data_IF_062545724073
#
_entry.id   IF_062545724073
#
_cell.length_a   1.000
_cell.length_b   1.000
_cell.length_c   1.000
_cell.angle_alpha   90.00
_cell.angle_beta   90.00
_cell.angle_gamma   90.00
#
_symmetry.space_group_name_H-M   'P 1'
#
loop_
_entity.id
_entity.type
_entity.pdbx_description
1 polymer ?
#
# COMPACT_ATOMS: atom_id res chain seq x y z
N UNK A 1 -16.01 -30.97 20.06
CA UNK A 1 -15.13 -29.56 19.30
C UNK A 1 -16.42 -29.83 17.87
N UNK A 2 -17.06 -28.41 17.94
CA UNK A 2 -17.85 -27.99 17.08
C UNK A 2 -17.10 -27.59 16.21
N UNK A 3 -17.07 -27.53 15.28
CA UNK A 3 -16.08 -26.81 13.66
C UNK A 3 -16.88 -25.50 12.99
N UNK A 4 -16.66 -24.52 14.07
CA UNK A 4 -17.85 -23.17 13.52
C UNK A 4 -16.83 -22.82 12.24
N UNK A 5 -17.90 -22.25 11.04
CA UNK A 5 -17.40 -21.95 10.25
C UNK A 5 -17.10 -20.47 10.46
N UNK A 6 -15.44 -20.24 10.24
CA UNK A 6 -14.76 -18.86 9.94
C UNK A 6 -15.36 -18.56 8.67
N UNK A 7 -16.21 -17.23 8.84
CA UNK A 7 -16.85 -16.47 7.75
C UNK A 7 -15.78 -16.33 6.47
N UNK A 8 -15.87 -16.48 5.58
CA UNK A 8 -15.40 -16.41 4.50
C UNK A 8 -15.03 -15.15 3.86
N UNK A 9 -14.15 -14.23 4.69
CA UNK A 9 -13.55 -12.76 3.67
C UNK A 9 -14.19 -12.68 2.14
N UNK A 10 -15.06 -11.46 1.78
CA UNK A 10 -15.81 -11.57 0.51
C UNK A 10 -14.17 -10.93 -0.18
N UNK A 11 -14.05 -11.74 -1.12
CA UNK A 11 -13.16 -11.05 -2.38
C UNK A 11 -13.08 -9.85 -2.85
N UNK A 12 -14.46 -9.13 -2.84
CA UNK A 12 -14.23 -8.07 -3.54
C UNK A 12 -13.52 -6.80 -1.91
N UNK A 13 -13.81 -7.17 -0.74
CA UNK A 13 -13.22 -6.48 0.58
C UNK A 13 -11.28 -6.52 -0.09
N UNK A 14 -10.98 -7.62 -0.11
CA UNK A 14 -9.53 -7.79 -0.39
C UNK A 14 -8.87 -7.24 -1.32
N UNK A 15 -9.83 -6.96 -2.99
CA UNK A 15 -9.34 -6.61 -3.88
C UNK A 15 -9.50 -4.85 -3.88
N UNK A 16 -10.78 -3.97 -3.03
CA UNK A 16 -10.11 -2.59 -2.70
C UNK A 16 -9.49 -2.38 -1.84
N UNK A 17 -9.09 -3.05 -0.46
CA UNK A 17 -8.09 -2.87 0.15
C UNK A 17 -6.59 -2.83 -0.79
N UNK A 18 -6.31 -3.88 -1.25
CA UNK A 18 -5.35 -3.80 -2.44
C UNK A 18 -4.89 -2.90 -3.24
N UNK A 19 -6.31 -2.00 -3.84
CA UNK A 19 -6.33 -1.14 -4.38
C UNK A 19 -6.18 0.00 -3.72
N UNK A 20 -7.00 0.31 -2.43
CA UNK A 20 -6.45 1.33 -1.46
C UNK A 20 -5.41 1.68 -1.28
N UNK A 21 -4.33 0.81 -0.82
CA UNK A 21 -3.65 0.50 -0.11
C UNK A 21 -2.72 1.25 -1.21
N UNK A 22 -2.53 0.12 -2.45
CA UNK A 22 -1.54 0.41 -3.41
C UNK A 22 -1.77 2.59 -4.16
N UNK A 23 -2.86 2.92 -3.84
CA UNK A 23 -3.30 4.54 -4.26
C UNK A 23 -2.57 4.99 -2.88
N UNK A 24 -2.83 5.02 -1.61
CA UNK A 24 -2.23 5.18 -0.20
C UNK A 24 -0.62 5.93 -0.03
N UNK A 25 -0.11 4.43 -0.63
CA UNK A 25 1.40 4.17 -0.82
C UNK A 25 2.07 4.91 -2.08
N UNK A 26 1.30 4.83 -2.98
CA UNK A 26 1.56 5.81 -4.13
C UNK A 26 1.51 6.79 -3.82
N UNK A 27 0.74 7.87 -3.38
CA UNK A 27 0.71 8.79 -3.49
C UNK A 27 1.43 9.67 -2.12
N UNK A 28 1.16 8.83 -1.01
CA UNK A 28 1.58 9.34 0.15
C UNK A 28 3.36 8.72 0.24
N UNK A 29 3.80 8.08 -0.62
CA UNK A 29 5.15 7.08 -0.45
C UNK A 29 5.09 8.40 -1.80
N UNK A 30 5.40 8.17 -2.79
CA UNK A 30 5.72 9.10 -4.33
C UNK A 30 5.69 10.78 -3.82
N UNK A 31 5.03 11.27 -2.93
CA UNK A 31 5.04 12.82 -2.23
C UNK A 31 6.52 13.01 -1.38
N UNK A 32 6.25 11.52 -0.37
CA UNK A 32 7.58 11.68 0.70
C UNK A 32 8.75 11.47 -0.47
N UNK A 33 8.76 10.62 -1.17
CA UNK A 33 10.24 10.61 -2.18
C UNK A 33 10.77 11.71 -2.98
N UNK A 34 9.03 12.57 -3.93
CA UNK A 34 9.65 13.70 -4.56
C UNK A 34 10.04 14.70 -3.92
N UNK A 35 9.59 15.13 -2.48
CA UNK A 35 10.15 15.92 -1.55
C UNK A 35 11.45 15.76 -1.17
N UNK A 36 12.26 14.32 -0.90
CA UNK A 36 13.64 14.02 -0.90
C UNK A 36 14.41 14.10 -2.01
N UNK A 37 13.94 13.80 -3.25
CA UNK A 37 14.70 14.06 -4.08
C UNK A 37 14.48 15.14 -4.88
N UNK A 38 13.80 16.19 -4.23
CA UNK A 38 13.42 17.21 -5.19
C UNK A 38 12.87 17.62 -6.74
N UNK A 39 11.78 16.50 -6.19
CA UNK A 39 11.34 16.21 -8.00
C UNK A 39 9.57 16.38 -7.28
N UNK A 40 9.47 17.19 -7.13
CA UNK A 40 8.33 17.65 -6.28
C UNK A 40 7.34 18.96 -7.62
N UNK A 41 6.06 19.06 -8.09
CA UNK A 41 5.62 19.37 -9.16
C UNK A 41 4.57 20.89 -8.13
N UNK A 42 4.15 21.55 -9.12
CA UNK A 42 2.94 22.23 -8.48
C UNK A 42 1.95 21.13 -8.52
N UNK A 43 1.81 19.98 -9.27
CA UNK A 43 0.47 19.79 -9.38
C UNK A 43 0.38 17.90 -8.36
N UNK A 44 2.02 18.14 -8.14
CA UNK A 44 2.43 16.96 -7.01
C UNK A 44 3.83 15.98 -7.21
N UNK A 45 4.53 15.64 -7.92
CA UNK A 45 5.44 14.56 -7.83
C UNK A 45 5.64 14.35 -9.19
N UNK A 46 6.96 14.20 -9.55
CA UNK A 46 7.34 13.73 -10.64
C UNK A 46 8.38 12.25 -10.79
N UNK A 47 8.23 10.94 -11.67
CA UNK A 47 9.30 10.02 -10.73
C UNK A 47 9.88 10.04 -12.20
N UNK A 48 11.23 9.99 -12.30
CA UNK A 48 12.22 10.29 -13.15
C UNK A 48 13.08 9.14 -12.56
N UNK A 49 13.75 7.86 -13.01
CA UNK A 49 14.97 7.49 -12.80
C UNK A 49 15.18 6.95 -11.81
N UNK A 50 15.95 7.29 -10.78
CA UNK A 50 16.08 6.70 -9.19
C UNK A 50 14.78 7.57 -8.53
N UNK A 51 14.22 8.32 -8.71
CA UNK A 51 13.28 8.41 -7.51
C UNK A 51 12.15 7.97 -7.91
N UNK A 52 11.37 6.77 -9.35
CA UNK A 52 10.73 6.01 -9.53
C UNK A 52 11.48 4.72 -8.65
N UNK A 53 12.36 4.46 -8.84
CA UNK A 53 12.85 3.04 -8.55
C UNK A 53 12.85 3.45 -6.65
N UNK A 54 12.84 4.24 -6.22
CA UNK A 54 12.72 4.51 -4.62
C UNK A 54 11.43 4.47 -4.35
N UNK A 55 10.16 4.88 -5.28
CA UNK A 55 9.08 4.49 -5.32
C UNK A 55 8.59 3.58 -4.83
N UNK A 56 8.98 2.34 -5.76
CA UNK A 56 9.12 0.76 -5.83
C UNK A 56 9.46 0.19 -4.84
N UNK A 57 10.09 0.45 -4.41
CA UNK A 57 11.23 -0.20 -3.14
C UNK A 57 10.35 0.05 -2.07
N UNK A 58 9.73 1.56 -2.03
CA UNK A 58 8.83 1.60 -0.75
C UNK A 58 7.54 1.01 -0.91
N UNK A 59 7.07 0.76 -2.10
CA UNK A 59 5.56 0.45 -2.56
C UNK A 59 5.78 -0.92 -2.07
N UNK A 60 7.22 -1.79 -2.45
CA UNK A 60 7.20 -2.98 -1.77
C UNK A 60 7.62 -3.21 -0.12
N UNK A 61 8.11 -2.34 0.37
CA UNK A 61 8.62 -2.96 1.52
C UNK A 61 7.12 -2.43 2.65
N UNK A 62 6.00 -1.51 2.17
CA UNK A 62 4.95 -1.24 2.34
C UNK A 62 4.06 -3.01 2.33
N UNK A 63 4.05 -3.44 1.66
CA UNK A 63 3.28 -4.44 1.22
C UNK A 63 3.65 -5.77 1.89
N UNK A 64 5.09 -5.89 1.88
CA UNK A 64 6.26 -6.67 2.71
C UNK A 64 5.91 -6.56 4.33
N UNK A 65 5.66 -5.21 4.57
CA UNK A 65 5.79 -5.29 6.14
C UNK A 65 4.71 -5.66 6.79
N UNK A 66 2.84 -4.83 6.07
CA UNK A 66 1.93 -5.21 6.38
C UNK A 66 1.43 -6.55 6.20
N UNK A 67 2.26 -7.48 4.99
CA UNK A 67 1.55 -8.79 4.63
C UNK A 67 2.97 -9.51 5.86
N UNK A 68 3.74 -9.52 6.24
CA UNK A 68 4.97 -10.50 7.14
C UNK A 68 5.28 -10.15 8.25
N UNK A 69 4.83 -8.93 8.88
CA UNK A 69 5.00 -8.69 10.02
C UNK A 69 3.60 -7.74 10.92
N UNK A 70 2.79 -7.25 10.06
CA UNK A 70 1.47 -6.84 10.86
C UNK A 70 0.53 -7.55 10.66
N UNK A 71 0.45 -8.68 9.75
CA UNK A 71 -0.21 -9.68 9.56
C UNK A 71 -1.59 -9.06 8.88
N UNK A 72 -1.63 -8.42 7.74
CA UNK A 72 -2.24 -7.34 7.10
C UNK A 72 -1.63 -6.01 6.75
N UNK A 73 -2.20 -5.20 5.65
CA UNK A 73 -2.22 -3.82 5.53
C UNK A 73 -3.75 -3.19 6.11
N UNK A 74 -3.02 -1.84 5.83
CA UNK A 74 -3.93 -0.68 6.45
C UNK A 74 -5.37 -0.45 6.16
N UNK A 75 -5.62 -1.06 4.60
CA UNK A 75 -6.73 -0.89 4.18
C UNK A 75 -7.28 -2.46 4.83
N UNK A 76 -6.70 -3.50 4.42
CA UNK A 76 -7.15 -4.68 5.05
C UNK A 76 -8.06 -5.14 6.66
N UNK A 77 -7.24 -4.06 7.35
CA UNK A 77 -7.69 -3.90 8.75
C UNK A 77 -9.18 -2.72 8.75
N UNK A 78 -8.93 -2.38 8.38
CA UNK A 78 -9.80 -0.83 7.85
C UNK A 78 -11.37 -1.76 7.36
N UNK A 79 -11.13 -2.74 6.65
CA UNK A 79 -12.19 -3.03 5.71
C UNK A 79 -12.30 -4.72 5.94
N UNK A 80 -11.70 -5.03 7.14
CA UNK A 80 -11.74 -6.12 7.68
C UNK A 80 -11.77 -7.51 6.44
N UNK A 81 -10.83 -7.43 5.91
CA UNK A 81 -10.46 -7.77 4.62
C UNK A 81 -9.49 -9.44 4.70
#
# INVERSE_FOLDING_TARGET
>A
MSDVPTPQVATWRKVVAAILDFLTVFFVGGYIVGASTGNLTSSGFKLEGMSALLLFILIIAYFYVGRKILGGTLWQRILSA
#
